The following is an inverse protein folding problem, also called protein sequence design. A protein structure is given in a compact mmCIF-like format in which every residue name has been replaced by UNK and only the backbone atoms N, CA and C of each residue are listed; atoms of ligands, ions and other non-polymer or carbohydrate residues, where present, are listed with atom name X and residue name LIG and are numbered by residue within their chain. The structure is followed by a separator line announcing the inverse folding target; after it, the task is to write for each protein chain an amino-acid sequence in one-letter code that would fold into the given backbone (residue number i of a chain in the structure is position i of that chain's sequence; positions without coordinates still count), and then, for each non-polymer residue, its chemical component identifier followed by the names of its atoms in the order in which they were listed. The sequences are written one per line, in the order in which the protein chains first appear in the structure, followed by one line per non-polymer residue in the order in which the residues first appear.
data_IF_263725210866
#
_entry.id   IF_263725210866
#
_cell.length_a   1.000
_cell.length_b   1.000
_cell.length_c   1.000
_cell.angle_alpha   90.00
_cell.angle_beta   90.00
_cell.angle_gamma   90.00
#
_symmetry.space_group_name_H-M   'P 1'
#
loop_
_entity.id
_entity.type
_entity.pdbx_description
1 polymer ?
#
# COMPACT_ATOMS: atom_id res chain seq x y z
N UNK A 1 -0.82 13.05 -0.09
CA UNK A 1 -0.69 13.96 1.41
C UNK A 1 -2.04 14.29 0.62
N UNK A 2 -2.87 14.68 2.25
CA UNK A 2 -3.98 15.23 1.61
C UNK A 2 -4.30 16.59 0.64
N UNK A 3 -5.16 16.78 -0.03
CA UNK A 3 -5.30 17.93 -0.95
C UNK A 3 -6.70 18.90 -0.26
N UNK A 4 -7.18 18.49 0.53
CA UNK A 4 -7.85 19.75 1.18
C UNK A 4 -8.02 19.09 2.90
N UNK A 5 -8.82 20.73 3.22
CA UNK A 5 -8.59 20.51 5.14
C UNK A 5 -10.03 19.30 5.29
N UNK A 6 -9.46 18.05 5.89
CA UNK A 6 -10.55 16.96 5.90
C UNK A 6 -10.94 17.26 7.82
N UNK A 7 -12.12 17.39 7.37
CA UNK A 7 -13.61 17.58 8.48
C UNK A 7 -13.20 16.72 9.36
N UNK A 8 -13.34 16.48 10.94
CA UNK A 8 -13.65 15.50 11.81
C UNK A 8 -14.88 14.70 11.31
N UNK A 9 -14.76 13.22 11.41
CA UNK A 9 -15.55 12.68 10.87
C UNK A 9 -16.10 12.43 9.37
N UNK A 10 -15.17 13.24 8.40
CA UNK A 10 -15.25 13.34 6.79
C UNK A 10 -14.89 11.70 6.25
N UNK A 11 -15.95 11.28 5.58
CA UNK A 11 -14.79 9.55 5.00
C UNK A 11 -13.39 9.81 4.17
N UNK A 12 -12.63 8.79 4.29
CA UNK A 12 -11.66 9.51 3.17
C UNK A 12 -12.17 8.71 1.71
N UNK A 13 -11.51 9.00 0.85
CA UNK A 13 -11.82 8.21 -0.68
C UNK A 13 -9.92 8.16 -0.71
N UNK A 14 -9.88 6.87 -1.40
CA UNK A 14 -8.63 6.50 -2.30
C UNK A 14 -8.83 6.94 -3.71
N UNK A 15 -8.38 7.94 -4.52
CA UNK A 15 -8.65 7.35 -5.56
C UNK A 15 -7.63 6.73 -6.63
N UNK A 16 -8.48 5.82 -7.41
CA UNK A 16 -7.79 4.35 -7.50
C UNK A 16 -7.89 4.64 -9.32
N UNK A 17 -8.22 5.95 -9.94
CA UNK A 17 -8.10 6.65 -11.54
C UNK A 17 -9.16 5.88 -11.64
N UNK A 18 -10.17 6.99 -12.96
CA UNK A 18 -11.10 6.59 -13.60
C UNK A 18 -10.97 5.00 -14.50
N UNK A 19 -9.75 4.34 -14.84
CA UNK A 19 -9.55 3.44 -15.62
C UNK A 19 -10.20 1.90 -15.05
N UNK A 20 -9.93 2.49 -13.69
CA UNK A 20 -9.97 1.08 -12.68
C UNK A 20 -11.62 0.91 -12.94
N UNK A 21 -12.46 1.98 -13.03
CA UNK A 21 -14.28 1.64 -12.94
C UNK A 21 -14.54 1.47 -14.29
N UNK A 22 -13.74 2.46 -15.55
CA UNK A 22 -14.11 2.08 -16.70
C UNK A 22 -13.80 0.62 -17.38
N UNK A 23 -12.52 0.28 -16.99
CA UNK A 23 -12.27 -0.90 -17.68
C UNK A 23 -13.00 -2.48 -16.73
N UNK A 24 -13.35 -2.10 -16.04
CA UNK A 24 -14.28 -3.04 -15.02
C UNK A 24 -15.88 -2.51 -15.21
N UNK A 25 -16.53 -2.43 -16.00
CA UNK A 25 -17.79 -1.75 -15.82
C UNK A 25 -18.71 -3.07 -16.39
N UNK A 26 -18.43 -3.87 -17.08
CA UNK A 26 -19.37 -5.42 -17.14
C UNK A 26 -19.12 -5.68 -15.85
N UNK A 27 -18.70 -5.62 -14.81
CA UNK A 27 -18.63 -6.69 -13.73
C UNK A 27 -19.06 -5.73 -12.30
N UNK A 28 -19.19 -4.64 -12.45
CA UNK A 28 -19.35 -3.84 -11.55
C UNK A 28 -20.42 -2.90 -11.75
N UNK A 29 -20.75 -2.67 -12.73
CA UNK A 29 -21.89 -1.46 -13.54
C UNK A 29 -21.03 -0.45 -13.55
N UNK A 30 -21.76 0.71 -14.15
CA UNK A 30 -21.40 1.93 -14.29
C UNK A 30 -21.14 2.59 -12.84
N UNK A 31 -19.86 3.73 -12.88
CA UNK A 31 -19.57 4.07 -11.55
C UNK A 31 -19.63 5.55 -12.07
N UNK A 32 -19.98 6.60 -11.33
CA UNK A 32 -19.81 7.76 -11.83
C UNK A 32 -18.49 8.29 -11.30
N UNK A 33 -18.17 8.83 -12.54
CA UNK A 33 -16.99 9.67 -12.34
C UNK A 33 -17.26 11.42 -12.45
N UNK A 34 -16.06 12.01 -12.40
CA UNK A 34 -15.85 13.21 -11.52
C UNK A 34 -16.97 14.00 -13.19
N UNK A 35 -16.49 14.17 -13.72
CA UNK A 35 -17.13 14.44 -15.32
C UNK A 35 -18.50 14.19 -15.08
N UNK A 36 -19.14 13.35 -14.55
CA UNK A 36 -20.89 12.99 -14.52
C UNK A 36 -21.13 14.10 -13.40
N UNK A 37 -20.48 14.38 -12.98
CA UNK A 37 -21.03 15.15 -11.35
C UNK A 37 -20.56 16.38 -11.76
N UNK A 38 -19.81 16.99 -12.51
CA UNK A 38 -19.73 18.37 -12.96
C UNK A 38 -21.36 18.42 -14.26
N UNK A 39 -21.42 17.60 -15.20
CA UNK A 39 -22.33 17.40 -16.00
C UNK A 39 -23.76 17.60 -14.57
N UNK A 40 -23.92 16.80 -13.78
CA UNK A 40 -25.10 16.98 -13.32
C UNK A 40 -25.31 18.36 -12.57
N UNK A 41 -24.21 18.89 -12.04
CA UNK A 41 -24.22 19.76 -11.21
C UNK A 41 -24.66 21.30 -12.50
N UNK A 42 -24.16 21.36 -13.54
CA UNK A 42 -24.37 22.05 -14.50
C UNK A 42 -25.98 22.02 -15.18
N UNK A 43 -26.20 20.98 -14.96
CA UNK A 43 -28.16 20.94 -15.30
C UNK A 43 -28.74 20.87 -14.22
N UNK A 44 -28.52 20.79 -13.16
CA UNK A 44 -29.46 21.14 -11.78
C UNK A 44 -29.37 23.10 -11.59
N UNK A 45 -28.12 23.36 -11.80
CA UNK A 45 -28.24 25.09 -12.21
C UNK A 45 -28.85 25.86 -12.98
N UNK A 46 -29.13 25.07 -14.33
CA UNK A 46 -29.47 25.44 -15.46
C UNK A 46 -30.75 25.47 -15.27
N UNK A 47 -31.57 24.21 -14.73
CA UNK A 47 -32.66 23.62 -14.57
C UNK A 47 -33.21 25.15 -13.21
N UNK A 48 -32.47 25.13 -12.32
CA UNK A 48 -32.82 26.49 -11.32
C UNK A 48 -33.01 27.87 -11.96
N UNK A 49 -32.37 27.99 -12.90
CA UNK A 49 -31.94 29.11 -13.69
C UNK A 49 -33.71 29.51 -14.32
N UNK A 50 -33.99 28.22 -15.06
CA UNK A 50 -35.12 28.33 -16.09
C UNK A 50 -36.56 28.30 -15.13
N UNK A 51 -36.79 27.76 -14.41
CA UNK A 51 -37.44 27.18 -12.92
C UNK A 51 -38.08 28.25 -12.49
N UNK A 52 -36.61 28.84 -11.65
CA UNK A 52 -37.15 30.37 -10.88
C UNK A 52 -37.42 30.06 -9.47
N UNK A 53 -38.64 31.04 -9.20
CA UNK A 53 -39.44 30.55 -7.91
C UNK A 53 -40.65 30.03 -8.63
N UNK A 54 -41.05 28.99 -9.50
CA UNK A 54 -42.08 28.62 -10.20
C UNK A 54 -42.12 27.41 -9.58
N UNK A 55 -43.38 27.28 -8.76
CA UNK A 55 -43.78 25.68 -8.30
C UNK A 55 -43.64 24.80 -9.55
N UNK A 56 -43.33 23.71 -9.76
CA UNK A 56 -43.30 22.65 -10.42
C UNK A 56 -43.48 21.49 -9.84
N UNK A 57 -44.64 20.91 -10.56
CA UNK A 57 -45.51 19.73 -9.90
C UNK A 57 -44.04 18.89 -10.54
N UNK A 58 -44.13 17.87 -9.48
CA UNK A 58 -43.43 16.51 -9.74
C UNK A 58 -43.31 15.71 -10.64
N UNK A 59 -44.59 15.42 -11.10
CA UNK A 59 -45.24 15.21 -12.75
C UNK A 59 -44.26 15.54 -13.60
N UNK A 60 -44.18 16.91 -14.08
CA UNK A 60 -43.02 17.66 -14.80
C UNK A 60 -41.64 17.36 -14.43
N UNK A 61 -41.60 17.42 -13.10
CA UNK A 61 -39.68 16.77 -13.04
C UNK A 61 -39.48 15.76 -13.31
N UNK A 62 -40.46 14.53 -13.06
CA UNK A 62 -40.16 13.36 -13.67
C UNK A 62 -40.01 13.42 -15.11
N UNK A 63 -41.09 13.80 -15.85
CA UNK A 63 -40.88 13.78 -17.22
C UNK A 63 -39.51 14.70 -17.90
N UNK A 64 -39.20 15.32 -16.94
CA UNK A 64 -37.47 16.22 -16.72
C UNK A 64 -36.54 14.75 -16.94
N UNK A 65 -36.92 14.67 -15.65
CA UNK A 65 -35.51 13.51 -15.57
C UNK A 65 -35.36 12.04 -16.99
N UNK A 66 -36.68 11.60 -17.42
CA UNK A 66 -37.18 10.71 -18.23
C UNK A 66 -36.38 11.47 -19.69
N UNK A 67 -36.20 12.81 -19.97
CA UNK A 67 -35.64 13.23 -21.16
C UNK A 67 -33.92 13.40 -20.81
N UNK A 68 -33.44 12.86 -19.89
CA UNK A 68 -31.48 13.12 -19.82
C UNK A 68 -31.54 11.45 -19.98
N UNK A 69 -31.31 11.78 -21.77
CA UNK A 69 -30.96 10.05 -22.50
C UNK A 69 -29.66 9.27 -21.63
N UNK A 70 -29.09 9.45 -20.87
CA UNK A 70 -27.94 9.42 -20.26
C UNK A 70 -28.44 8.28 -18.94
N UNK A 71 -28.56 7.37 -18.72
CA UNK A 71 -28.81 6.35 -17.68
C UNK A 71 -28.20 6.89 -16.41
N UNK A 72 -27.17 7.23 -16.11
CA UNK A 72 -26.10 7.11 -14.80
C UNK A 72 -26.07 8.50 -14.53
N UNK A 73 -26.05 9.76 -15.42
CA UNK A 73 -26.34 11.11 -15.27
C UNK A 73 -27.87 11.60 -14.33
N UNK A 74 -28.79 10.75 -14.75
CA UNK A 74 -29.91 10.63 -14.17
C UNK A 74 -30.17 10.05 -12.98
N UNK A 75 -29.50 8.99 -12.45
CA UNK A 75 -29.39 8.85 -11.12
C UNK A 75 -28.51 9.44 -9.97
N UNK A 76 -28.23 10.50 -10.65
CA UNK A 76 -27.08 11.51 -10.31
C UNK A 76 -28.34 12.48 -9.79
N UNK A 77 -29.08 12.23 -10.32
CA UNK A 77 -30.24 14.13 -10.52
C UNK A 77 -30.96 13.83 -8.97
N UNK A 78 -31.57 15.08 -8.63
CA UNK A 78 -32.57 14.26 -7.41
C UNK A 78 -34.17 13.64 -7.45
N UNK A 79 -34.33 12.73 -6.80
CA UNK A 79 -35.68 12.04 -7.54
C UNK A 79 -37.15 12.88 -6.77
N UNK A 80 -36.58 14.05 -6.29
CA UNK A 80 -37.49 15.01 -5.92
C UNK A 80 -37.08 16.14 -6.31
N UNK A 81 -37.78 17.12 -6.87
CA UNK A 81 -37.70 18.63 -7.00
C UNK A 81 -37.58 19.19 -6.23
N UNK A 82 -37.93 19.40 -4.98
CA UNK A 82 -38.29 19.78 -3.82
C UNK A 82 -36.61 19.87 -3.12
N UNK A 83 -35.96 18.82 -3.41
CA UNK A 83 -34.51 18.32 -3.07
C UNK A 83 -33.31 19.37 -4.70
N UNK A 84 -33.81 19.63 -5.28
CA UNK A 84 -33.03 20.50 -6.57
C UNK A 84 -32.23 21.42 -5.82
N UNK A 85 -32.83 22.75 -5.54
CA UNK A 85 -31.87 23.60 -4.61
C UNK A 85 -30.82 23.35 -3.61
N UNK A 86 -31.28 22.64 -2.83
CA UNK A 86 -30.22 21.34 -2.28
C UNK A 86 -29.02 20.94 -2.76
N UNK A 87 -29.26 19.97 -3.42
CA UNK A 87 -28.21 19.24 -4.21
C UNK A 87 -27.74 20.40 -5.08
N UNK A 88 -28.38 21.17 -5.65
CA UNK A 88 -27.01 22.39 -6.34
C UNK A 88 -26.51 22.96 -5.76
N UNK A 89 -26.45 23.51 -4.49
CA UNK A 89 -26.16 24.26 -3.19
C UNK A 89 -24.90 23.30 -2.82
N UNK A 90 -25.42 21.99 -2.50
CA UNK A 90 -24.50 20.76 -1.99
C UNK A 90 -23.14 20.29 -2.82
N UNK A 91 -23.55 20.47 -4.12
CA UNK A 91 -23.37 19.09 -5.40
C UNK A 91 -23.68 17.96 -5.13
N UNK A 92 -23.98 17.15 -6.45
CA UNK A 92 -24.53 16.22 -6.87
C UNK A 92 -23.84 14.68 -6.05
N UNK A 93 -22.67 14.91 -6.20
CA UNK A 93 -21.47 13.77 -5.15
C UNK A 93 -22.21 14.02 -3.64
N UNK A 94 -21.79 15.24 -2.83
CA UNK A 94 -22.36 14.85 -1.65
C UNK A 94 -24.06 14.70 -1.54
N UNK A 95 -24.46 15.22 -2.53
CA UNK A 95 -26.16 14.79 -2.32
C UNK A 95 -26.61 13.78 -2.36
N UNK A 96 -25.90 12.84 -3.55
CA UNK A 96 -26.38 11.12 -3.29
C UNK A 96 -25.41 10.37 -2.87
N UNK A 97 -24.66 10.66 -1.56
CA UNK A 97 -23.60 9.78 -0.57
C UNK A 97 -24.88 10.03 0.57
N UNK A 98 -26.16 9.56 0.56
CA UNK A 98 -27.20 9.74 2.13
C UNK A 98 -26.63 9.09 2.92
N UNK A 99 -26.32 10.11 4.20
CA UNK A 99 -25.71 9.35 5.14
C UNK A 99 -23.97 8.88 5.43
N UNK A 100 -23.37 9.63 4.55
CA UNK A 100 -22.12 9.56 4.76
C UNK A 100 -21.44 10.71 6.26
N UNK A 101 -22.10 11.29 6.20
CA UNK A 101 -21.68 12.01 7.64
C UNK A 101 -22.62 11.18 9.00
N UNK A 102 -21.68 10.42 9.30
CA UNK A 102 -22.40 9.85 10.61
C UNK A 102 -22.45 10.85 12.00
N UNK A 103 -23.68 10.64 12.71
CA UNK A 103 -23.47 11.05 14.32
C UNK A 103 -22.36 10.40 15.35
N UNK A 104 -21.62 11.35 15.82
CA UNK A 104 -21.17 10.65 17.04
C UNK A 104 -21.84 9.76 17.75
N UNK A 105 -23.07 9.67 18.18
CA UNK A 105 -24.41 8.98 18.89
C UNK A 105 -23.93 7.59 17.79
N UNK A 106 -24.24 7.38 16.14
CA UNK A 106 -24.18 6.22 15.43
C UNK A 106 -22.85 5.61 15.43
N UNK A 107 -21.65 6.37 15.12
CA UNK A 107 -20.41 5.81 15.81
C UNK A 107 -19.87 5.53 16.49
N UNK A 108 -20.56 6.00 18.10
CA UNK A 108 -20.20 5.27 19.09
C UNK A 108 -20.95 3.62 19.27
N UNK A 109 -22.04 3.46 18.75
CA UNK A 109 -22.19 2.53 18.29
C UNK A 109 -22.62 1.79 17.84
N UNK A 110 -22.24 2.01 16.65
CA UNK A 110 -21.65 0.99 14.66
C UNK A 110 -20.47 1.27 14.56
N UNK A 111 -19.94 2.49 14.32
CA UNK A 111 -18.42 2.94 14.54
C UNK A 111 -16.99 1.61 14.69
N UNK A 112 -16.34 1.49 13.49
CA UNK A 112 -15.35 0.64 14.14
C UNK A 112 -13.89 1.44 13.92
N UNK A 113 -12.93 1.31 14.99
CA UNK A 113 -11.99 1.99 14.40
C UNK A 113 -11.13 1.17 13.96
N UNK A 114 -10.80 1.34 12.99
CA UNK A 114 -9.64 0.71 12.08
C UNK A 114 -7.83 0.93 12.98
N UNK A 115 -7.84 1.95 14.00
CA UNK A 115 -6.87 2.64 13.65
C UNK A 115 -6.95 2.65 15.50
N UNK A 116 -7.19 1.27 16.19
CA UNK A 116 -7.14 1.46 17.42
C UNK A 116 -5.74 1.61 17.85
N UNK A 117 -4.27 1.14 17.52
CA UNK A 117 -3.17 0.85 18.03
C UNK A 117 -2.53 0.43 16.89
N UNK A 118 -1.26 1.25 16.42
CA UNK A 118 -0.25 1.42 15.58
C UNK A 118 0.54 2.46 16.12
N UNK A 119 1.83 2.25 16.42
CA UNK A 119 2.99 3.01 15.82
C UNK A 119 4.37 1.56 15.08
N UNK A 120 4.53 1.26 14.22
CA UNK A 120 5.57 0.48 13.84
C UNK A 120 7.18 1.24 14.59
N UNK A 121 7.60 0.06 15.65
CA UNK A 121 8.80 0.26 16.24
C UNK A 121 9.74 -0.39 16.23
N UNK A 122 11.03 -0.70 16.65
CA UNK A 122 11.82 -1.42 17.30
C UNK A 122 11.13 -2.43 17.91
N UNK A 123 10.82 -3.47 17.89
CA UNK A 123 10.55 -5.12 18.63
C UNK A 123 11.44 -5.31 20.23
N UNK A 124 10.97 -5.22 20.98
CA UNK A 124 11.72 -5.64 22.30
C UNK A 124 11.70 -7.37 22.23
N UNK A 125 11.28 -7.81 21.57
CA UNK A 125 11.71 -9.24 21.12
C UNK A 125 13.17 -9.71 20.15
N UNK A 126 14.13 -10.44 20.62
CA UNK A 126 14.88 -10.69 20.18
C UNK A 126 14.61 -11.43 18.42
N UNK A 127 15.59 -10.99 17.53
CA UNK A 127 15.19 -11.27 16.25
C UNK A 127 13.93 -10.58 15.18
N UNK A 128 12.92 -10.40 16.36
CA UNK A 128 11.75 -9.88 15.88
C UNK A 128 11.86 -8.73 14.49
N UNK A 129 13.13 -7.81 14.85
CA UNK A 129 13.00 -7.02 13.92
C UNK A 129 11.84 -5.51 14.46
N UNK A 130 10.91 -5.35 13.74
CA UNK A 130 9.89 -4.55 14.19
C UNK A 130 8.86 -5.23 14.67
N UNK A 131 8.12 -4.27 15.88
CA UNK A 131 6.92 -4.77 16.15
C UNK A 131 5.79 -3.53 16.14
N UNK A 132 4.51 -3.79 16.56
CA UNK A 132 3.30 -3.10 16.53
C UNK A 132 3.28 -2.58 18.26
N UNK A 133 3.49 -1.12 17.92
CA UNK A 133 3.58 -0.55 19.68
C UNK A 133 1.96 0.00 19.75
N UNK A 134 1.25 -0.24 21.06
CA UNK A 134 0.04 0.66 20.94
C UNK A 134 0.40 2.31 21.46
N UNK A 135 -0.37 3.00 20.97
CA UNK A 135 -0.23 4.86 20.91
C UNK A 135 -1.36 5.09 21.94
N UNK A 136 -2.51 4.09 22.14
CA UNK A 136 -3.46 4.49 23.26
C UNK A 136 -3.47 3.60 24.06
N UNK A 137 -4.64 3.88 25.20
CA UNK A 137 -4.97 2.47 26.17
C UNK A 137 -5.77 1.55 25.76
N UNK A 138 -6.11 0.07 25.41
CA UNK A 138 -6.98 -0.41 25.15
C UNK A 138 -7.40 -1.51 26.02
N UNK A 139 -8.17 -1.74 26.30
CA UNK A 139 -9.27 -2.44 27.05
C UNK A 139 -9.31 -3.44 27.09
N UNK A 140 -9.36 -4.23 28.02
CA UNK A 140 -9.63 -5.52 27.83
C UNK A 140 -10.91 -6.16 27.12
N UNK A 141 -10.63 -6.64 26.34
CA UNK A 141 -11.89 -7.38 25.17
C UNK A 141 -12.20 -6.34 24.45
N UNK A 142 -11.39 -4.78 23.58
CA UNK A 142 -11.46 -4.56 23.11
C UNK A 142 -10.88 -4.97 21.63
N UNK A 143 -11.46 -4.76 20.76
CA UNK A 143 -10.33 -4.45 19.33
C UNK A 143 -9.31 -3.73 19.35
N UNK A 144 -7.82 -4.16 18.96
CA UNK A 144 -6.86 -3.84 18.65
C UNK A 144 -6.72 -3.23 17.47
N UNK A 145 -6.42 -4.48 16.00
CA UNK A 145 -6.91 -4.13 14.85
C UNK A 145 -7.61 -5.06 13.83
N UNK A 146 -8.52 -4.22 13.07
CA UNK A 146 -9.34 -5.18 12.09
C UNK A 146 -8.63 -6.01 11.25
N UNK A 147 -8.61 -7.23 10.84
CA UNK A 147 -7.95 -7.76 9.63
C UNK A 147 -8.70 -8.27 8.70
N UNK A 148 -9.45 -7.32 7.61
CA UNK A 148 -10.03 -7.89 6.19
C UNK A 148 -9.11 -9.47 5.66
N UNK A 149 -9.46 -10.34 5.28
CA UNK A 149 -8.89 -11.43 4.60
C UNK A 149 -8.45 -11.81 3.69
N UNK A 150 -7.50 -12.07 2.92
CA UNK A 150 -6.86 -12.87 1.37
C UNK A 150 -7.37 -14.11 2.02
N UNK A 151 -7.99 -14.48 0.89
CA UNK A 151 -7.96 -16.21 1.42
C UNK A 151 -7.49 -17.22 0.17
N UNK A 152 -6.25 -18.13 0.13
CA UNK A 152 -5.37 -18.97 -0.22
C UNK A 152 -5.95 -20.16 -0.28
N UNK A 153 -5.98 -21.14 -1.57
CA UNK A 153 -5.69 -22.46 -1.13
C UNK A 153 -4.18 -22.81 -0.57
N UNK A 154 -4.13 -23.61 0.10
CA UNK A 154 -2.65 -23.96 1.02
C UNK A 154 -1.69 -24.41 -0.28
N UNK A 155 -2.23 -25.10 -1.27
CA UNK A 155 -1.09 -25.89 -1.84
C UNK A 155 -1.04 -24.78 -3.28
N UNK A 156 -1.38 -23.29 -3.00
CA UNK A 156 -0.88 -22.19 -4.17
C UNK A 156 0.56 -21.58 -3.55
N UNK A 157 0.61 -21.84 -2.17
CA UNK A 157 1.91 -21.52 -1.35
C UNK A 157 3.04 -22.84 -1.79
N UNK A 158 2.84 -23.58 -2.74
CA UNK A 158 3.66 -24.99 -2.80
C UNK A 158 5.17 -24.53 -3.73
N UNK A 159 6.19 -24.73 -4.35
CA UNK A 159 6.77 -24.43 -5.01
C UNK A 159 7.24 -25.61 -5.57
N UNK A 160 7.06 -25.85 -7.44
CA UNK A 160 7.45 -26.91 -7.70
C UNK A 160 8.43 -26.61 -8.58
N UNK A 161 8.96 -28.25 -8.39
CA UNK A 161 10.16 -28.03 -9.83
C UNK A 161 9.90 -27.70 -10.84
N UNK A 162 10.70 -26.94 -11.75
CA UNK A 162 10.48 -26.39 -13.21
C UNK A 162 11.25 -27.12 -14.17
N UNK A 163 10.82 -28.37 -14.97
CA UNK A 163 11.87 -28.91 -16.09
C UNK A 163 11.53 -27.81 -17.33
N UNK A 164 12.93 -27.74 -17.68
CA UNK A 164 12.60 -27.18 -19.33
C UNK A 164 12.47 -28.41 -20.44
N UNK A 165 11.45 -28.50 -21.07
CA UNK A 165 11.69 -29.01 -22.06
C UNK A 165 12.50 -28.54 -23.58
N UNK A 166 13.51 -28.55 -23.53
CA UNK A 166 14.37 -28.40 -24.79
C UNK A 166 13.97 -28.64 -25.84
N UNK A 167 12.74 -29.14 -26.48
CA UNK A 167 12.11 -29.31 -27.57
C UNK A 167 11.41 -28.39 -27.90
N UNK A 168 10.44 -27.68 -27.19
CA UNK A 168 8.95 -27.09 -27.23
C UNK A 168 9.59 -25.45 -26.53
N UNK A 169 10.36 -25.42 -25.73
CA UNK A 169 10.85 -23.96 -25.38
C UNK A 169 9.38 -23.89 -23.96
N UNK A 170 9.06 -24.81 -23.90
CA UNK A 170 7.79 -24.71 -22.72
C UNK A 170 8.32 -25.14 -21.27
N UNK A 171 8.32 -24.45 -20.43
CA UNK A 171 7.89 -24.95 -18.98
C UNK A 171 6.84 -25.51 -18.30
N UNK A 172 7.87 -27.12 -17.75
CA UNK A 172 6.66 -27.46 -17.32
C UNK A 172 6.90 -28.03 -15.99
N UNK A 173 5.92 -27.83 -15.12
CA UNK A 173 5.77 -27.83 -13.92
C UNK A 173 5.63 -29.20 -13.37
N UNK A 174 6.55 -30.07 -12.46
CA UNK A 174 6.48 -31.56 -11.96
C UNK A 174 5.67 -31.64 -10.60
N UNK A 175 5.07 -32.42 -10.54
CA UNK A 175 4.48 -32.57 -9.57
C UNK A 175 5.65 -32.74 -7.98
N UNK A 176 6.60 -32.74 -8.25
CA UNK A 176 7.46 -32.68 -7.06
C UNK A 176 8.02 -30.82 -6.40
N UNK A 177 7.62 -30.72 -5.07
CA UNK A 177 7.42 -30.18 -4.04
C UNK A 177 8.81 -29.89 -3.76
N UNK A 178 9.64 -28.11 -4.47
CA UNK A 178 11.13 -28.03 -3.86
C UNK A 178 10.99 -27.10 -2.51
N UNK A 179 10.43 -26.45 -2.30
CA UNK A 179 9.63 -25.49 -1.53
C UNK A 179 8.37 -24.85 -1.41
N UNK A 180 8.53 -23.58 -0.68
CA UNK A 180 7.14 -23.08 -0.26
C UNK A 180 7.49 -21.56 -0.11
N UNK A 181 6.75 -20.89 -0.62
CA UNK A 181 6.45 -19.41 -0.95
C UNK A 181 6.43 -18.85 0.86
N UNK A 182 7.54 -17.84 0.79
CA UNK A 182 7.82 -17.27 1.97
C UNK A 182 6.13 -16.62 2.38
N UNK A 183 5.42 -15.97 1.71
CA UNK A 183 4.39 -15.55 1.82
C UNK A 183 3.57 -16.53 3.54
N UNK A 184 3.72 -17.74 3.46
CA UNK A 184 2.89 -18.53 3.77
C UNK A 184 3.17 -17.78 5.66
N UNK A 185 4.21 -17.52 6.31
CA UNK A 185 5.06 -17.14 7.33
C UNK A 185 3.60 -16.09 8.05
N UNK A 186 3.17 -15.06 6.59
CA UNK A 186 2.20 -14.17 6.99
C UNK A 186 0.76 -14.48 6.99
N UNK A 187 0.57 -16.12 6.61
CA UNK A 187 -1.00 -16.84 6.71
C UNK A 187 -1.21 -17.17 8.22
N UNK A 188 -2.11 -17.16 8.37
CA UNK A 188 -3.10 -17.97 9.90
C UNK A 188 -3.99 -19.23 9.18
N UNK A 189 -3.60 -20.46 9.54
CA UNK A 189 -4.38 -21.77 9.20
C UNK A 189 -4.07 -22.49 10.29
N UNK A 190 -4.94 -23.40 10.16
CA UNK A 190 -4.72 -24.76 11.45
C UNK A 190 -4.03 -25.36 9.80
N UNK A 191 -3.15 -26.51 10.41
CA UNK A 191 -2.07 -27.65 9.98
C UNK A 191 -2.72 -28.65 9.33
N UNK A 192 -4.27 -29.19 9.45
CA UNK A 192 -5.21 -29.85 9.01
C UNK A 192 -6.21 -29.00 7.97
N UNK A 193 -5.79 -27.70 7.66
CA UNK A 193 -6.78 -26.81 7.05
C UNK A 193 -6.04 -26.85 5.54
N UNK A 194 -6.74 -26.77 4.19
CA UNK A 194 -6.28 -26.25 2.81
C UNK A 194 -6.66 -25.05 2.59
N UNK A 195 -6.90 -24.21 3.59
CA UNK A 195 -7.07 -22.32 3.65
C UNK A 195 -6.29 -22.15 4.60
N UNK A 196 -5.80 -20.81 3.41
CA UNK A 196 -4.60 -20.07 4.55
C UNK A 196 -5.54 -18.73 3.98
N UNK A 197 -5.50 -17.77 5.76
CA UNK A 197 -6.13 -16.66 5.43
C UNK A 197 -4.94 -15.48 5.66
N UNK A 198 -4.75 -15.13 4.74
CA UNK A 198 -3.68 -13.70 5.07
C UNK A 198 -4.07 -12.44 5.59
N UNK A 199 -3.99 -11.97 6.51
CA UNK A 199 -4.64 -10.40 6.92
C UNK A 199 -3.96 -9.39 6.02
N UNK A 200 -4.82 -8.96 5.31
CA UNK A 200 -5.02 -7.77 4.66
C UNK A 200 -4.91 -6.18 5.48
N UNK A 201 -4.07 -6.14 6.52
CA UNK A 201 -4.27 -5.19 7.44
C UNK A 201 -2.52 -4.83 7.45
N UNK A 202 -2.49 -3.41 7.10
CA UNK A 202 -0.85 -2.59 7.29
C UNK A 202 -0.15 -3.02 8.80
N UNK A 203 -1.14 -3.12 8.94
CA UNK A 203 -0.87 -3.36 10.84
C UNK A 203 -0.33 -4.67 11.73
N UNK A 204 -1.64 -5.44 10.81
CA UNK A 204 -1.86 -6.65 11.29
C UNK A 204 -0.13 -7.27 11.01
N UNK A 205 0.44 -7.09 9.73
CA UNK A 205 1.65 -7.95 9.89
C UNK A 205 2.85 -7.79 10.83
N UNK A 206 2.92 -6.51 11.73
CA UNK A 206 4.00 -6.40 12.52
C UNK A 206 3.63 -6.73 14.44
N UNK A 207 2.27 -7.59 14.15
CA UNK A 207 2.25 -8.12 15.38
C UNK A 207 2.86 -9.43 15.87
N UNK A 208 4.23 -9.33 16.75
CA UNK A 208 4.76 -10.49 16.45
C UNK A 208 4.40 -11.44 17.74
N UNK A 209 4.70 -12.40 17.74
CA UNK A 209 4.79 -13.74 18.56
C UNK A 209 5.02 -13.45 19.85
N UNK A 210 4.59 -13.97 20.88
CA UNK A 210 4.82 -14.23 22.32
C UNK A 210 3.80 -15.32 22.77
N UNK A 211 4.81 -16.69 22.92
CA UNK A 211 4.25 -17.46 23.35
C UNK A 211 3.66 -18.09 25.19
N UNK A 212 4.40 -16.81 25.46
CA UNK A 212 4.31 -16.72 27.22
C UNK A 212 3.23 -15.88 27.79
N UNK A 213 3.38 -14.68 27.14
CA UNK A 213 2.38 -13.92 27.74
C UNK A 213 2.10 -12.86 26.72
N UNK A 214 1.00 -13.17 25.86
CA UNK A 214 0.55 -12.70 24.62
C UNK A 214 -0.17 -11.80 24.93
N UNK A 215 -0.66 -10.86 24.61
CA UNK A 215 -1.35 -9.41 25.48
C UNK A 215 -2.71 -9.09 23.75
N UNK A 216 -2.87 -9.83 23.11
CA UNK A 216 -3.64 -10.08 22.33
C UNK A 216 -4.34 -11.60 21.54
N UNK A 217 -5.36 -11.70 20.99
CA UNK A 217 -5.97 -12.69 20.39
C UNK A 217 -6.49 -12.53 19.06
N UNK A 218 -6.60 -13.47 18.38
CA UNK A 218 -7.39 -13.22 17.06
C UNK A 218 -8.73 -14.34 17.34
N UNK A 219 -9.62 -13.41 16.77
CA UNK A 219 -11.22 -14.13 17.00
C UNK A 219 -12.14 -13.69 15.48
N UNK A 220 -13.25 -14.60 15.03
CA UNK A 220 -13.76 -13.69 13.91
C UNK A 220 -14.03 -12.57 14.20
N UNK A 221 -14.92 -11.78 13.40
CA UNK A 221 -15.33 -10.25 13.75
C UNK A 221 -16.94 -10.82 13.88
N UNK A 222 -17.78 -10.14 14.86
CA UNK A 222 -18.95 -10.45 15.44
C UNK A 222 -20.00 -10.14 14.44
N UNK A 223 -20.82 -11.38 13.84
CA UNK A 223 -22.19 -11.29 12.72
C UNK A 223 -22.71 -10.09 13.06
N UNK A 224 -22.99 -9.39 11.50
CA UNK A 224 -23.93 -8.41 11.50
C UNK A 224 -23.10 -6.96 11.64
N UNK A 225 -21.68 -7.11 11.32
CA UNK A 225 -20.71 -6.00 11.31
C UNK A 225 -20.18 -6.10 9.78
N UNK A 226 -19.50 -7.05 9.15
CA UNK A 226 -18.99 -7.06 8.28
C UNK A 226 -19.32 -7.87 7.41
N UNK A 227 -18.71 -9.20 8.02
CA UNK A 227 -19.02 -11.27 7.50
C UNK A 227 -20.17 -11.05 6.81
N UNK A 228 -20.46 -12.04 5.53
CA UNK A 228 -21.53 -12.68 5.55
C UNK A 228 -22.08 -13.37 5.90
N UNK A 229 -23.30 -13.47 6.58
CA UNK A 229 -23.96 -14.77 7.38
C UNK A 229 -23.39 -16.12 6.96
N UNK A 230 -23.23 -16.59 5.82
CA UNK A 230 -23.31 -17.96 5.65
C UNK A 230 -21.72 -18.18 5.70
N UNK A 231 -20.86 -17.25 5.38
CA UNK A 231 -19.20 -17.53 5.09
C UNK A 231 -18.56 -18.40 5.68
N UNK A 232 -18.63 -18.57 6.83
CA UNK A 232 -18.13 -19.41 8.16
C UNK A 232 -18.55 -20.84 8.05
N UNK A 233 -19.83 -20.90 7.03
CA UNK A 233 -20.80 -21.98 7.03
C UNK A 233 -20.00 -22.66 5.67
N UNK A 234 -19.36 -22.16 4.79
CA UNK A 234 -19.22 -22.70 3.77
C UNK A 234 -18.19 -23.72 3.49
N UNK A 235 -18.16 -24.53 2.48
CA UNK A 235 -16.82 -25.42 2.43
C UNK A 235 -15.43 -24.53 2.16
N UNK A 236 -14.41 -24.88 2.71
CA UNK A 236 -12.66 -24.34 2.19
C UNK A 236 -12.63 -24.40 0.19
N UNK A 237 -13.04 -25.21 -0.18
CA UNK A 237 -12.86 -25.04 -1.75
C UNK A 237 -13.83 -24.01 -1.82
N UNK A 238 -15.32 -23.40 -1.50
CA UNK A 238 -16.17 -22.34 -1.79
C UNK A 238 -15.71 -21.16 -1.38
N UNK A 239 -15.04 -21.31 -0.23
CA UNK A 239 -14.48 -19.78 0.75
C UNK A 239 -13.10 -19.61 -0.11
N UNK A 240 -12.09 -20.35 -1.00
CA UNK A 240 -11.05 -19.64 -1.46
C UNK A 240 -11.69 -19.35 -3.18
N UNK A 241 -12.90 -19.94 -3.97
CA UNK A 241 -13.38 -19.46 -4.70
C UNK A 241 -14.26 -18.63 -4.76
N UNK A 242 -14.85 -17.94 -3.65
CA UNK A 242 -15.60 -16.84 -3.61
C UNK A 242 -14.54 -15.69 -2.85
N UNK A 243 -13.17 -16.02 -2.34
CA UNK A 243 -11.87 -15.28 -2.05
C UNK A 243 -12.46 -14.08 -0.91
N UNK A 244 -12.59 -12.98 -1.14
CA UNK A 244 -13.04 -12.17 -0.01
C UNK A 244 -14.25 -12.14 0.36
N UNK A 245 -13.96 -11.03 2.00
CA UNK A 245 -15.74 -11.31 2.58
C UNK A 245 -15.65 -11.92 4.20
N UNK A 246 -14.47 -12.97 4.28
CA UNK A 246 -13.80 -12.87 6.08
C UNK A 246 -13.32 -11.65 6.15
N UNK A 247 -13.48 -11.68 7.98
CA UNK A 247 -13.02 -10.46 8.40
C UNK A 247 -12.68 -11.27 9.93
N UNK A 248 -11.73 -10.97 10.15
CA UNK A 248 -10.80 -11.33 11.60
C UNK A 248 -10.67 -10.12 12.32
N UNK A 249 -10.36 -10.00 13.38
CA UNK A 249 -9.96 -8.96 14.81
C UNK A 249 -9.01 -9.71 15.58
N UNK A 250 -7.99 -8.68 15.85
CA UNK A 250 -7.22 -8.86 16.63
C UNK A 250 -8.04 -8.00 18.32
N UNK A 251 -8.18 -8.96 19.02
CA UNK A 251 -8.55 -7.94 20.55
C UNK A 251 -7.77 -8.58 21.69
N UNK A 252 -7.75 -7.17 22.94
CA UNK A 252 -7.26 -7.23 23.91
C UNK A 252 -7.55 -8.46 25.03
N UNK A 253 -6.52 -9.27 25.41
CA UNK A 253 -6.54 -10.48 26.26
C UNK A 253 -6.71 -9.68 27.40
N UNK A 254 -5.72 -8.41 27.73
CA UNK A 254 -5.72 -7.76 29.17
C UNK A 254 -5.93 -6.35 28.54
N UNK A 255 -5.83 -5.32 29.78
CA UNK A 255 -5.64 -3.77 29.50
C UNK A 255 -4.10 -3.62 28.97
N UNK A 256 -3.92 -2.65 27.65
CA UNK A 256 -3.08 -2.36 27.41
C UNK A 256 -2.59 -0.97 27.12
N UNK A 257 -1.36 -0.79 27.88
CA UNK A 257 -1.15 0.86 28.05
C UNK A 257 -0.36 1.13 26.69
N UNK A 258 -0.78 3.04 26.62
CA UNK A 258 0.41 3.29 25.58
C UNK A 258 1.95 2.90 25.47
N UNK A 259 2.15 2.87 24.62
CA UNK A 259 4.07 2.25 24.64
C UNK A 259 4.59 0.32 24.39
N UNK A 260 3.58 -0.12 24.96
CA UNK A 260 3.49 -1.41 25.08
C UNK A 260 3.44 -2.46 23.57
N UNK A 261 3.89 -3.10 23.48
CA UNK A 261 4.37 -3.73 22.46
C UNK A 261 2.90 -5.12 22.12
N UNK A 262 2.59 -4.97 20.99
CA UNK A 262 1.12 -5.66 20.79
C UNK A 262 1.92 -7.09 20.46
N UNK A 263 1.51 -8.16 20.70
CA UNK A 263 1.83 -9.16 20.68
C UNK A 263 0.64 -10.62 20.66
N UNK A 264 1.04 -11.37 20.05
CA UNK A 264 -0.34 -12.94 19.75
C UNK A 264 0.24 -13.98 19.92
N UNK A 265 -0.48 -15.06 19.88
CA UNK A 265 0.46 -16.53 20.15
C UNK A 265 0.08 -17.06 18.99
N UNK A 266 1.02 -17.15 17.65
CA UNK A 266 1.19 -17.65 16.86
C UNK A 266 0.57 -19.55 16.28
N UNK A 267 1.21 -19.92 17.85
CA UNK A 267 0.54 -21.82 18.24
C UNK A 267 1.72 -22.43 18.36
N UNK A 268 1.72 -23.21 18.90
CA UNK A 268 3.22 -24.38 19.34
C UNK A 268 3.82 -24.96 18.23
N UNK A 269 3.15 -24.88 17.07
CA UNK A 269 3.46 -25.33 16.00
C UNK A 269 4.72 -24.71 15.48
N UNK A 270 4.12 -23.28 14.76
CA UNK A 270 4.88 -21.91 14.52
C UNK A 270 6.60 -22.13 15.92
N UNK A 271 6.03 -22.38 16.92
CA UNK A 271 7.66 -22.52 18.39
C UNK A 271 8.10 -23.42 17.92
N UNK A 272 7.98 -24.57 17.82
CA UNK A 272 8.35 -25.88 16.96
C UNK A 272 9.37 -25.57 16.26
N UNK A 273 8.45 -25.07 14.67
CA UNK A 273 9.51 -24.72 13.65
C UNK A 273 10.66 -23.64 13.82
N UNK A 274 10.42 -22.65 14.69
CA UNK A 274 11.05 -21.61 14.58
C UNK A 274 12.46 -22.11 15.49
N UNK A 275 12.02 -22.53 16.92
CA UNK A 275 12.61 -23.40 17.42
C UNK A 275 13.99 -24.12 16.86
N UNK A 276 13.34 -25.14 15.99
CA UNK A 276 14.12 -25.93 14.75
C UNK A 276 14.67 -25.20 13.56
N UNK A 277 14.25 -23.85 13.22
CA UNK A 277 14.79 -22.96 12.60
C UNK A 277 16.08 -22.49 13.09
N UNK A 278 16.01 -21.90 14.43
CA UNK A 278 17.33 -21.59 15.33
C UNK A 278 17.66 -22.52 15.47
N UNK A 279 18.32 -24.16 15.77
CA UNK A 279 18.98 -24.82 15.86
C UNK A 279 19.70 -25.06 15.04
N UNK A 280 19.48 -25.21 13.78
CA UNK A 280 19.29 -25.90 12.65
C UNK A 280 19.97 -24.45 11.47
N UNK A 281 19.37 -23.57 11.32
CA UNK A 281 20.18 -22.60 10.51
C UNK A 281 21.08 -21.90 10.55
N UNK A 282 22.01 -22.02 9.56
CA UNK A 282 23.11 -21.22 9.67
C UNK A 282 23.17 -20.44 8.30
N UNK A 283 23.43 -19.34 8.43
CA UNK A 283 23.42 -18.44 6.79
C UNK A 283 24.48 -19.25 6.01
N UNK A 284 24.59 -18.98 4.97
CA UNK A 284 25.84 -19.08 4.22
C UNK A 284 26.88 -18.38 4.37
N UNK A 285 27.93 -18.85 3.60
CA UNK A 285 29.40 -18.41 4.51
C UNK A 285 29.17 -16.68 4.00
N UNK A 286 28.69 -16.18 2.96
CA UNK A 286 28.49 -15.46 2.30
C UNK A 286 27.46 -14.27 2.89
N UNK A 287 26.58 -14.82 3.74
CA UNK A 287 25.50 -14.25 4.57
C UNK A 287 25.54 -13.73 5.99
N UNK A 288 27.34 -14.64 6.73
CA UNK A 288 27.42 -14.30 7.88
C UNK A 288 26.96 -12.74 8.91
N UNK A 289 27.84 -12.12 7.91
CA UNK A 289 28.27 -10.42 8.19
C UNK A 289 26.66 -9.88 7.02
N UNK A 290 25.67 -10.29 6.71
CA UNK A 290 24.54 -9.45 6.19
C UNK A 290 24.16 -8.61 7.42
N UNK A 291 24.29 -7.20 7.20
CA UNK A 291 23.31 -6.44 7.58
C UNK A 291 22.27 -5.20 6.88
N UNK A 292 20.93 -5.66 7.33
CA UNK A 292 20.29 -4.80 6.20
C UNK A 292 20.75 -3.10 6.37
N UNK A 293 19.97 -2.60 5.26
CA UNK A 293 20.12 -1.04 5.18
C UNK A 293 19.71 -0.08 6.28
N UNK A 294 18.33 -1.15 6.89
CA UNK A 294 18.02 -0.04 8.02
C UNK A 294 18.40 -0.17 9.17
N UNK A 295 19.18 -1.46 9.89
CA UNK A 295 19.78 -1.88 10.42
C UNK A 295 21.02 -0.86 10.78
N UNK A 296 21.83 -0.83 9.41
CA UNK A 296 23.00 -0.08 8.92
C UNK A 296 22.55 1.42 9.83
N UNK A 297 21.73 2.41 9.18
CA UNK A 297 21.10 3.23 9.64
C UNK A 297 20.88 3.83 10.84
N UNK A 298 19.63 2.60 11.75
CA UNK A 298 19.46 2.59 12.56
C UNK A 298 20.27 2.42 13.63
N UNK A 299 21.55 2.20 13.25
CA UNK A 299 23.28 1.95 14.11
C UNK A 299 23.54 3.48 14.42
N UNK A 300 23.45 4.56 13.78
CA UNK A 300 23.81 5.44 13.17
C UNK A 300 24.73 6.01 13.10
N UNK A 301 25.18 4.91 11.76
CA UNK A 301 25.97 4.70 10.67
C UNK A 301 26.07 5.47 9.53
N UNK A 302 25.07 6.43 9.47
CA UNK A 302 24.43 6.69 8.46
C UNK A 302 25.48 7.84 7.57
N UNK A 303 26.69 7.93 8.00
CA UNK A 303 27.63 8.72 7.46
C UNK A 303 27.82 7.96 5.67
N UNK A 304 27.36 8.89 5.12
CA UNK A 304 27.90 8.03 3.17
C UNK A 304 29.36 8.59 3.41
N UNK A 305 29.92 7.60 3.30
CA UNK A 305 31.62 7.51 3.09
C UNK A 305 31.80 7.84 1.60
N UNK A 306 32.81 8.43 1.47
CA UNK A 306 33.34 8.62 0.36
C UNK A 306 34.56 7.38 0.04
N UNK A 307 34.98 6.69 -1.29
CA UNK A 307 35.78 5.84 -1.65
C UNK A 307 37.31 6.00 -0.74
N UNK A 308 37.74 6.64 -0.97
CA UNK A 308 38.66 6.79 0.22
C UNK A 308 38.60 6.51 1.93
N UNK A 309 37.25 6.70 2.28
CA UNK A 309 36.96 6.34 3.73
C UNK A 309 36.79 5.25 3.58
N UNK A 310 36.41 4.88 2.83
CA UNK A 310 35.60 2.94 2.06
C UNK A 310 36.99 2.43 2.23
N UNK A 311 38.36 2.86 1.99
CA UNK A 311 39.45 2.08 2.14
C UNK A 311 39.85 2.04 3.82
N UNK A 312 39.37 2.90 4.49
CA UNK A 312 39.71 2.45 5.80
C UNK A 312 38.62 1.96 6.55
N UNK A 313 37.64 2.07 5.98
CA UNK A 313 36.32 1.60 6.65
C UNK A 313 34.91 1.00 5.63
N UNK A 314 35.19 0.02 5.12
CA UNK A 314 34.50 0.02 4.41
C UNK A 314 33.04 -0.35 4.58
N UNK A 315 32.13 -0.05 3.98
CA UNK A 315 31.18 -0.92 3.78
C UNK A 315 30.88 -2.35 4.22
N UNK A 316 29.72 -3.13 5.04
CA UNK A 316 29.46 -4.10 4.02
C UNK A 316 29.16 -4.48 3.09
N UNK A 317 29.87 -5.57 2.50
CA UNK A 317 29.86 -6.06 1.68
C UNK A 317 28.51 -6.44 0.84
N UNK A 318 27.21 -6.35 1.62
CA UNK A 318 25.96 -6.77 0.91
C UNK A 318 25.51 -5.61 1.32
N UNK A 319 26.03 -4.43 1.39
CA UNK A 319 25.10 -3.25 1.11
C UNK A 319 26.04 -2.14 0.22
N UNK A 320 25.44 -1.42 -1.04
CA UNK A 320 25.53 -0.74 -1.61
C UNK A 320 24.53 0.44 -1.64
N UNK A 321 25.46 1.42 -2.26
CA UNK A 321 25.28 2.75 -2.62
C UNK A 321 24.16 3.29 -3.55
N UNK A 322 22.89 4.18 -3.74
CA UNK A 322 22.43 3.58 -4.76
C UNK A 322 21.79 5.40 -4.46
N UNK A 323 22.36 6.20 -5.95
CA UNK A 323 21.65 7.39 -6.28
C UNK A 323 21.39 7.70 -6.94
N UNK A 324 19.77 8.68 -6.62
CA UNK A 324 18.93 9.04 -7.40
C UNK A 324 19.21 9.69 -8.87
N UNK A 325 18.73 9.71 -9.67
CA UNK A 325 18.99 11.00 -11.22
C UNK A 325 17.74 11.11 -11.71
N UNK A 326 17.10 12.03 -11.82
CA UNK A 326 15.95 12.51 -12.52
C UNK A 326 16.98 12.85 -13.95
N UNK A 327 16.81 12.53 -14.79
CA UNK A 327 17.25 12.92 -16.14
C UNK A 327 16.38 14.09 -16.54
N UNK A 328 17.16 15.30 -16.92
CA UNK A 328 16.55 16.46 -17.32
C UNK A 328 16.83 16.34 -18.49
N UNK A 329 15.83 16.84 -19.46
CA UNK A 329 15.82 16.70 -21.01
C UNK A 329 17.28 17.46 -21.72
N UNK A 330 18.30 18.14 -20.71
CA UNK A 330 18.93 18.68 -21.42
C UNK A 330 21.06 19.19 -20.53
N UNK A 331 21.52 18.06 -21.18
CA UNK A 331 22.45 17.52 -20.69
C UNK A 331 23.75 18.28 -21.98
N UNK A 332 24.79 19.08 -21.19
CA UNK A 332 25.78 19.46 -22.05
C UNK A 332 27.04 18.31 -21.81
N UNK A 333 27.48 17.90 -23.19
CA UNK A 333 28.60 16.98 -22.50
C UNK A 333 29.78 18.13 -23.27
N UNK A 334 30.87 17.88 -22.38
CA UNK A 334 31.99 18.61 -22.08
C UNK A 334 33.19 18.11 -21.65
N UNK A 335 34.30 17.67 -22.60
CA UNK A 335 35.38 17.37 -22.46
C UNK A 335 34.83 15.79 -21.99
N UNK A 336 34.15 14.64 -22.55
CA UNK A 336 34.19 13.45 -22.47
C UNK A 336 33.21 13.24 -21.13
N UNK A 337 33.01 13.80 -20.02
CA UNK A 337 32.54 14.39 -18.82
C UNK A 337 31.13 14.97 -19.06
N UNK A 338 29.78 14.53 -18.68
CA UNK A 338 28.32 14.95 -18.51
C UNK A 338 28.70 15.58 -17.63
N UNK A 339 28.66 16.78 -17.22
CA UNK A 339 28.16 17.82 -16.34
C UNK A 339 26.23 18.15 -16.24
N UNK A 340 26.07 17.29 -15.25
CA UNK A 340 24.16 17.61 -15.01
C UNK A 340 24.32 18.45 -13.95
N UNK A 341 23.67 19.14 -14.67
CA UNK A 341 23.06 20.76 -13.27
C UNK A 341 21.49 20.05 -12.46
N UNK A 342 21.55 19.84 -11.42
CA UNK A 342 20.61 19.57 -10.40
C UNK A 342 20.02 20.51 -9.97
N UNK A 343 20.27 21.72 -9.77
CA UNK A 343 19.69 23.20 -9.31
C UNK A 343 18.44 23.41 -9.77
N UNK A 344 17.57 22.57 -10.14
CA UNK A 344 15.86 23.05 -10.99
C UNK A 344 15.11 21.96 -10.13
N UNK A 345 15.44 22.20 -9.01
CA UNK A 345 14.24 21.48 -8.65
C UNK A 345 13.67 22.62 -7.04
N UNK A 346 13.48 23.51 -7.45
CA UNK A 346 13.13 25.14 -6.72
C UNK A 346 12.33 25.88 -6.85
N UNK A 347 12.42 26.08 -8.10
CA UNK A 347 11.59 26.87 -9.26
C UNK A 347 10.90 26.47 -10.53
N UNK A 348 9.94 25.32 -10.42
CA UNK A 348 8.81 25.18 -11.50
C UNK A 348 7.74 25.64 -10.74
N UNK A 349 7.69 27.03 -11.12
CA UNK A 349 6.25 27.09 -11.27
C UNK A 349 5.53 26.32 -12.12
N UNK A 350 4.05 25.81 -11.55
CA UNK A 350 2.64 25.01 -11.97
C UNK A 350 1.84 25.55 -13.07
N UNK A 351 2.66 25.35 -14.56
CA UNK A 351 1.92 25.64 -15.50
C UNK A 351 1.89 24.23 -15.83
N UNK A 352 0.42 23.98 -15.68
CA UNK A 352 -0.53 22.71 -16.31
C UNK A 352 -0.48 22.02 -17.86
N UNK A 353 0.80 21.99 -18.37
CA UNK A 353 1.54 21.07 -19.26
C UNK A 353 1.86 19.91 -18.54
N UNK A 354 1.47 18.64 -19.32
CA UNK A 354 1.20 17.50 -19.05
C UNK A 354 2.96 17.15 -18.87
N UNK A 355 3.73 17.47 -18.35
CA UNK A 355 5.10 16.90 -18.36
C UNK A 355 5.03 15.54 -18.37
N UNK A 356 5.40 14.78 -18.98
CA UNK A 356 5.16 13.13 -18.48
C UNK A 356 6.18 13.13 -17.59
N UNK A 357 5.68 13.01 -16.40
CA UNK A 357 6.74 12.60 -14.96
C UNK A 357 7.78 11.81 -15.10
N UNK A 358 8.75 11.74 -15.60
CA UNK A 358 9.92 10.61 -16.10
C UNK A 358 10.35 10.24 -14.97
N UNK A 359 9.75 8.68 -14.21
CA UNK A 359 9.95 8.46 -13.20
C UNK A 359 11.65 8.44 -13.01
N UNK A 360 11.88 8.80 -11.64
CA UNK A 360 13.64 9.11 -11.36
C UNK A 360 13.96 7.61 -11.48
N UNK A 361 15.21 7.54 -11.72
CA UNK A 361 16.25 6.12 -12.32
C UNK A 361 17.16 5.85 -10.61
N UNK A 362 17.03 4.66 -10.70
CA UNK A 362 18.35 4.49 -9.28
C UNK A 362 19.17 3.65 -10.05
N UNK A 363 20.61 4.08 -9.77
CA UNK A 363 22.44 3.72 -10.01
C UNK A 363 22.95 3.50 -9.38
N UNK A 364 23.16 2.41 -9.06
CA UNK A 364 24.50 2.27 -8.35
C UNK A 364 25.60 3.14 -8.47
N UNK A 365 25.99 3.39 -7.29
CA UNK A 365 27.36 4.86 -7.19
C UNK A 365 28.48 4.28 -6.30
N UNK A 366 29.63 4.88 -6.52
CA UNK A 366 30.35 4.93 -5.83
C UNK A 366 30.68 6.64 -5.41
N UNK A 367 31.07 6.87 -4.20
CA UNK A 367 31.01 8.49 -3.55
C UNK A 367 32.90 8.97 -3.41
N UNK A 368 33.09 9.75 -4.61
CA UNK A 368 34.35 10.03 -4.65
C UNK A 368 34.82 11.29 -3.97
N UNK A 369 33.91 12.20 -3.63
CA UNK A 369 33.88 13.07 -2.75
C UNK A 369 32.49 13.31 -1.81
N UNK A 370 32.97 14.30 -1.06
CA UNK A 370 31.71 15.19 0.25
C UNK A 370 32.54 16.20 0.16
N UNK A 371 31.48 17.36 0.62
CA UNK A 371 32.05 19.03 0.82
C UNK A 371 30.28 19.20 1.95
N UNK A 372 30.88 19.70 2.93
CA UNK A 372 29.54 20.85 3.68
C UNK A 372 29.11 22.27 3.60
N UNK A 373 28.24 22.16 2.68
CA UNK A 373 27.87 23.55 1.74
C UNK A 373 26.86 24.20 2.99
N UNK A 374 26.60 25.22 3.54
CA UNK A 374 25.76 25.61 4.33
C UNK A 374 25.52 24.87 5.40
N UNK A 375 26.09 24.25 5.84
CA UNK A 375 24.78 23.07 6.92
C UNK A 375 24.62 21.68 6.34
N UNK A 376 24.31 21.53 5.01
CA UNK A 376 24.29 20.49 4.38
C UNK A 376 25.85 19.68 3.86
N UNK A 377 25.68 18.43 3.51
CA UNK A 377 26.42 17.66 2.95
C UNK A 377 26.09 17.80 1.63
N UNK A 378 27.10 17.83 0.73
CA UNK A 378 26.90 17.65 -0.76
C UNK A 378 28.33 16.38 -1.05
N UNK A 379 27.73 15.31 -2.26
CA UNK A 379 28.39 14.45 -2.45
C UNK A 379 28.49 14.54 -3.81
N UNK A 380 29.89 14.28 -4.24
CA UNK A 380 30.11 13.62 -5.20
C UNK A 380 30.44 12.40 -5.76
N UNK A 381 29.74 11.98 -6.82
CA UNK A 381 29.09 10.83 -6.85
C UNK A 381 29.44 10.30 -8.17
N UNK A 382 29.90 8.72 -8.43
CA UNK A 382 30.22 8.22 -9.73
C UNK A 382 29.12 7.59 -9.94
N UNK A 383 28.88 7.47 -10.87
CA UNK A 383 27.34 6.39 -11.32
C UNK A 383 28.09 5.34 -11.90
N UNK A 384 28.01 4.15 -11.85
CA UNK A 384 28.33 2.79 -12.05
C UNK A 384 27.57 2.20 -13.27
N UNK A 385 27.75 2.48 -14.50
CA UNK A 385 27.39 2.16 -15.48
C UNK A 385 27.25 0.58 -16.36
N UNK A 386 27.58 -0.43 -14.79
CA UNK A 386 27.72 -1.78 -15.62
C UNK A 386 26.26 -2.24 -14.96
N UNK A 387 25.73 -2.50 -15.87
CA UNK A 387 24.76 -3.43 -15.74
C UNK A 387 24.99 -4.80 -15.53
N UNK A 388 24.34 -5.35 -14.28
CA UNK A 388 24.58 -6.73 -13.82
C UNK A 388 24.22 -7.37 -15.14
N UNK A 389 24.70 -8.46 -15.73
CA UNK A 389 24.22 -9.47 -16.85
C UNK A 389 22.99 -9.84 -16.36
N UNK A 390 22.04 -9.61 -17.15
CA UNK A 390 20.65 -10.73 -16.96
C UNK A 390 19.13 -10.03 -16.05
N UNK A 391 19.57 -8.68 -15.96
CA UNK A 391 18.66 -7.88 -15.71
C UNK A 391 17.69 -7.12 -17.05
N UNK A 392 16.82 -7.93 -17.02
CA UNK A 392 15.22 -7.41 -18.29
C UNK A 392 15.20 -5.74 -18.38
N UNK A 393 14.54 -5.68 -19.87
CA UNK A 393 14.43 -4.40 -20.33
C UNK A 393 14.55 -3.72 -19.27
N UNK A 394 15.19 -2.50 -19.24
CA UNK A 394 14.22 -1.54 -18.18
C UNK A 394 14.21 -0.39 -19.33
N UNK A 395 13.50 0.55 -18.64
CA UNK A 395 12.98 1.79 -19.61
C UNK A 395 14.03 2.50 -20.39
N UNK A 396 14.38 2.65 -21.58
CA UNK A 396 15.06 3.55 -22.07
C UNK A 396 15.34 4.28 -21.78
N UNK A 397 14.19 5.37 -21.35
CA UNK A 397 14.51 6.65 -20.23
C UNK A 397 15.26 7.00 -19.40
N UNK A 398 15.88 5.79 -18.74
CA UNK A 398 16.75 5.90 -17.98
C UNK A 398 18.73 5.43 -18.32
N UNK A 399 18.41 5.05 -19.65
CA UNK A 399 19.77 4.84 -20.01
C UNK A 399 20.61 6.01 -20.50
N UNK A 400 22.12 5.68 -19.49
CA UNK A 400 22.91 6.47 -19.21
C UNK A 400 23.82 5.95 -20.32
N UNK A 401 24.53 6.36 -21.18
CA UNK A 401 25.47 6.24 -22.46
C UNK A 401 26.61 5.14 -22.05
N UNK A 402 26.72 4.54 -22.76
CA UNK A 402 27.65 3.40 -22.10
C UNK A 402 29.27 4.03 -22.09
N UNK A 403 30.29 4.00 -21.17
CA UNK A 403 31.57 4.64 -21.96
C UNK A 403 32.02 5.83 -21.65
N UNK A 404 30.77 6.49 -20.76
CA UNK A 404 31.37 7.89 -20.19
C UNK A 404 30.71 8.18 -18.76
N UNK A 405 31.14 8.51 -18.04
CA UNK A 405 32.21 8.90 -16.55
C UNK A 405 31.05 9.65 -16.38
N UNK A 406 30.52 9.75 -15.31
CA UNK A 406 28.76 10.33 -14.91
C UNK A 406 29.19 10.58 -13.29
N UNK A 407 30.02 12.32 -13.34
CA UNK A 407 30.18 13.14 -11.95
C UNK A 407 28.40 13.43 -11.72
N UNK A 408 28.12 13.41 -10.48
CA UNK A 408 26.70 14.02 -10.03
C UNK A 408 27.37 14.73 -8.78
N UNK A 409 27.19 15.78 -8.29
CA UNK A 409 27.18 16.63 -7.11
C UNK A 409 26.65 17.32 -6.61
#
# INVERSE_FOLDING_TARGET
EATEDIEAGSELFCDIGSEYFEEREEKIGYVPQEGDFETVNEMMREALEIIGDREISQEYWNDLLRSVETEHIRTLLPSNFQDLKRASEMGSAKFNLPNNIKTQEWLKENGWCVDNAAKPGLSKISQAGRGLFATRFLKKGSTVAPAPLIIFGRKTMEIHKIDSNDEEDELVYTDEITGKQTLINYCYGHPQSSVLLVPNSSYALLINHDGNDPNTAIRWVEKGKIVPEDWLSQSAKTMVKRGSGAMMEFYALRDIKPGEEITVNYGPEWEEAWANHVENWAPEESEKDYISAADYLEAGLFTIRTDEEQEENPYPDNLRTVCYYTPTNEYEVVDDVVEVDWNLFSEYEEDEEEVDDIPPCFYPCDIIGSEELNGSNVYVAFLLNHYPEGVGDWDDRCWLPPGLDYIVT
#
